data_IF_485021510649
#
_entry.id   IF_485021510649
#
_cell.length_a   1.000
_cell.length_b   1.000
_cell.length_c   1.000
_cell.angle_alpha   90.00
_cell.angle_beta   90.00
_cell.angle_gamma   90.00
#
_symmetry.space_group_name_H-M   'P 1'
#
loop_
_entity.id
_entity.type
_entity.pdbx_description
1 polymer ?
#
# COMPACT_ATOMS: atom_id res chain seq x y z
N UNK A 1 -7.84 -1.67 -14.99
CA UNK A 1 -7.63 -1.03 -14.32
C UNK A 1 -6.23 -1.10 -14.87
N UNK A 2 -5.31 0.15 -14.12
CA UNK A 2 -3.61 0.07 -14.46
C UNK A 2 -3.08 -0.04 -13.37
N UNK A 3 -1.90 -0.72 -13.50
CA UNK A 3 -0.95 -0.74 -12.18
C UNK A 3 -0.07 0.75 -12.06
N UNK A 4 -0.27 1.71 -11.16
CA UNK A 4 0.10 2.65 -10.95
C UNK A 4 1.26 2.54 -9.65
N UNK A 5 1.77 3.58 -9.19
CA UNK A 5 2.37 4.45 -8.57
C UNK A 5 1.57 4.36 -7.42
N UNK A 6 2.36 4.64 -5.86
CA UNK A 6 1.47 5.28 -4.99
C UNK A 6 1.73 6.73 -4.95
N UNK A 7 2.25 7.15 -5.68
CA UNK A 7 2.88 9.04 -5.87
C UNK A 7 1.23 9.22 -6.91
N UNK A 8 0.06 8.53 -6.86
CA UNK A 8 -1.04 8.80 -7.52
C UNK A 8 -1.72 9.61 -6.39
N UNK A 9 -1.45 9.42 -5.26
CA UNK A 9 -2.48 9.79 -3.98
C UNK A 9 -1.98 11.14 -3.71
N UNK A 10 -0.70 11.79 -4.39
CA UNK A 10 -0.11 12.83 -3.96
C UNK A 10 -1.52 13.88 -4.35
N UNK A 11 -1.40 15.24 -3.24
CA UNK A 11 -2.39 16.05 -3.31
C UNK A 11 -3.89 15.59 -3.82
N UNK A 12 -4.34 14.44 -3.41
CA UNK A 12 -5.39 13.92 -2.97
C UNK A 12 -6.21 13.98 -1.84
N UNK A 13 -7.32 14.30 -1.87
CA UNK A 13 -7.87 14.62 -0.40
C UNK A 13 -8.71 13.34 -0.02
N UNK A 14 -8.25 12.34 0.99
CA UNK A 14 -8.92 11.14 1.33
C UNK A 14 -10.61 11.50 2.04
N UNK A 15 -11.63 10.60 1.59
CA UNK A 15 -12.62 10.62 2.42
C UNK A 15 -12.83 9.26 3.60
N UNK A 16 -12.19 8.06 3.13
CA UNK A 16 -11.94 6.74 3.82
C UNK A 16 -10.88 6.04 3.36
N UNK A 17 -10.32 5.01 4.49
CA UNK A 17 -9.52 4.15 4.44
C UNK A 17 -10.16 2.69 4.67
N UNK A 18 -10.36 1.85 4.15
CA UNK A 18 -10.85 0.63 4.66
C UNK A 18 -10.05 -0.20 4.17
N UNK A 19 -9.29 -0.95 5.51
CA UNK A 19 -8.79 -2.41 5.74
C UNK A 19 -9.39 -3.23 5.70
N UNK A 20 -9.48 -4.25 4.58
CA UNK A 20 -9.80 -5.67 4.74
C UNK A 20 -8.64 -6.49 4.90
N UNK A 21 -8.74 -7.26 5.97
CA UNK A 21 -7.79 -8.21 6.18
C UNK A 21 -6.42 -7.96 6.64
N UNK A 22 -5.44 -8.65 6.37
CA UNK A 22 -4.01 -7.83 6.58
C UNK A 22 -3.60 -8.09 5.01
N UNK A 23 -4.13 -7.92 4.32
CA UNK A 23 -3.68 -7.78 2.51
C UNK A 23 -4.10 -7.10 1.11
N UNK A 24 -5.12 -5.94 1.80
CA UNK A 24 -6.20 -5.03 0.92
C UNK A 24 -6.09 -3.99 1.89
N UNK A 25 -5.84 -2.76 1.42
CA UNK A 25 -5.94 -1.55 1.74
C UNK A 25 -7.01 -0.67 0.45
N UNK A 26 -8.48 0.03 0.71
CA UNK A 26 -9.11 0.23 -0.01
C UNK A 26 -9.15 1.90 0.23
N UNK A 27 -8.62 3.18 -0.88
CA UNK A 27 -8.01 4.28 -0.39
C UNK A 27 -9.56 5.43 -1.19
N UNK A 28 -10.38 5.59 -0.50
CA UNK A 28 -11.55 6.51 -1.25
C UNK A 28 -11.36 8.10 -1.15
N UNK A 29 -11.42 8.43 -2.49
CA UNK A 29 -10.86 10.22 -3.04
C UNK A 29 -11.89 10.93 -2.83
N UNK A 30 -12.47 12.12 -1.98
CA UNK A 30 -13.02 13.25 -2.15
C UNK A 30 -13.62 13.21 -3.38
N UNK A 31 -12.73 13.79 -4.40
CA UNK A 31 -13.03 13.51 -5.89
C UNK A 31 -13.96 12.21 -6.65
N UNK A 32 -13.95 10.72 -5.67
CA UNK A 32 -14.25 10.08 -6.74
C UNK A 32 -13.67 9.03 -7.00
N UNK A 33 -12.26 9.14 -7.24
CA UNK A 33 -11.39 8.15 -7.20
C UNK A 33 -11.13 7.32 -6.57
N UNK A 34 -10.60 5.87 -6.56
CA UNK A 34 -10.84 4.75 -5.80
C UNK A 34 -9.37 4.14 -6.20
N UNK A 35 -8.59 3.70 -5.26
CA UNK A 35 -7.74 2.85 -5.31
C UNK A 35 -7.68 1.92 -4.42
N UNK A 36 -6.76 0.86 -4.69
CA UNK A 36 -6.75 -0.49 -3.80
C UNK A 36 -5.21 -0.64 -4.18
N UNK A 37 -4.93 -1.20 -2.93
CA UNK A 37 -3.13 -1.57 -2.70
C UNK A 37 -3.81 -2.98 -2.04
N UNK A 38 -3.17 -3.95 -2.87
CA UNK A 38 -3.00 -5.79 -2.51
C UNK A 38 -2.18 -6.22 -3.48
N UNK A 39 -2.36 -7.53 -2.97
CA UNK A 39 -1.40 -8.47 -3.99
C UNK A 39 -2.37 -9.59 -4.09
N UNK A 40 -2.66 -9.78 -5.78
CA UNK A 40 -3.02 -10.99 -6.41
C UNK A 40 -1.93 -12.44 -6.07
N UNK A 41 -2.51 -13.02 -5.35
CA UNK A 41 -1.67 -14.50 -4.77
C UNK A 41 -2.09 -15.35 -5.84
N UNK A 42 -1.01 -15.69 -6.50
CA UNK A 42 -1.43 -17.18 -7.69
C UNK A 42 -0.91 -18.71 -6.86
N UNK A 43 0.18 -18.34 -6.16
CA UNK A 43 0.52 -19.84 -5.54
C UNK A 43 1.35 -19.60 -4.29
N UNK A 44 2.97 -20.01 -4.63
CA UNK A 44 3.50 -19.80 -3.17
C UNK A 44 4.19 -18.55 -2.90
N UNK A 45 3.35 -17.93 -2.61
CA UNK A 45 3.82 -16.50 -2.25
C UNK A 45 2.59 -15.67 -1.35
N UNK A 46 3.14 -14.62 -0.28
CA UNK A 46 2.51 -14.30 0.36
C UNK A 46 2.89 -12.94 0.69
N UNK A 47 1.84 -12.02 0.22
CA UNK A 47 2.34 -10.45 0.55
C UNK A 47 1.35 -9.84 2.05
N UNK A 48 1.49 -9.53 2.57
CA UNK A 48 0.75 -8.76 4.07
C UNK A 48 1.10 -8.09 4.28
N UNK A 49 0.23 -6.68 4.79
CA UNK A 49 0.28 -5.35 5.64
C UNK A 49 1.07 -6.09 6.89
N UNK A 50 2.19 -6.07 7.62
CA UNK A 50 2.83 -6.52 8.95
C UNK A 50 2.70 -5.22 9.53
N UNK A 51 3.18 -4.49 9.39
CA UNK A 51 2.84 -3.09 10.30
C UNK A 51 2.07 -1.55 10.08
N UNK A 52 1.32 -0.65 10.05
CA UNK A 52 1.12 0.25 10.37
C UNK A 52 1.73 1.03 11.68
N UNK A 53 2.28 1.67 10.71
CA UNK A 53 3.20 2.92 12.00
C UNK A 53 2.46 4.02 12.13
N UNK A 54 1.58 4.68 12.72
CA UNK A 54 0.87 5.84 12.36
C UNK A 54 -0.82 5.73 12.75
N UNK A 55 -1.56 6.61 12.39
CA UNK A 55 -3.12 6.53 12.47
C UNK A 55 -3.46 6.87 11.53
N UNK A 56 -4.09 6.30 10.33
CA UNK A 56 -4.78 5.88 9.46
C UNK A 56 -5.53 6.94 9.29
N UNK A 57 -6.22 7.76 10.59
CA UNK A 57 -7.33 9.05 10.15
C UNK A 57 -6.67 10.26 9.80
N UNK A 58 -5.12 10.22 10.42
CA UNK A 58 -4.68 11.13 9.51
C UNK A 58 -4.42 11.75 8.22
N UNK A 59 -4.80 10.56 7.45
CA UNK A 59 -4.56 10.97 6.04
C UNK A 59 -5.89 11.23 5.06
N UNK A 60 -7.34 11.05 6.45
CA UNK A 60 -8.30 11.44 5.89
C UNK A 60 -8.85 12.90 6.13
N UNK A 61 -9.49 13.81 5.08
CA UNK A 61 -9.98 15.08 4.81
C UNK A 61 -9.16 15.94 4.71
N UNK A 62 -7.84 15.56 4.51
CA UNK A 62 -7.00 16.36 4.42
C UNK A 62 -5.94 16.01 3.06
N UNK A 63 -5.28 17.36 2.03
CA UNK A 63 -4.29 16.30 1.36
C UNK A 63 -3.17 15.64 1.71
N UNK A 64 -3.11 14.38 0.53
CA UNK A 64 -1.75 13.92 1.34
C UNK A 64 -1.06 15.21 0.46
N UNK A 65 0.35 14.96 0.87
CA UNK A 65 1.62 15.92 1.11
C UNK A 65 3.12 15.02 0.55
N UNK A 66 3.19 14.03 1.04
CA UNK A 66 3.96 12.62 0.71
C UNK A 66 3.29 11.44 0.34
N UNK A 67 3.63 10.74 -0.67
CA UNK A 67 3.31 9.60 -1.18
C UNK A 67 4.78 8.84 -1.63
N UNK A 68 5.53 7.96 -1.30
CA UNK A 68 6.60 7.10 -1.39
C UNK A 68 6.42 6.00 -1.21
N UNK A 69 7.24 4.97 -2.24
CA UNK A 69 7.44 3.27 -2.02
C UNK A 69 8.99 3.32 -1.27
N UNK A 70 8.87 2.59 -0.95
CA UNK A 70 10.65 2.43 -0.46
C UNK A 70 10.32 0.94 -0.20
N UNK A 71 11.54 0.04 -1.17
CA UNK A 71 11.93 -1.71 -0.88
C UNK A 71 13.49 -1.74 0.05
N UNK A 72 12.88 -3.00 0.54
CA UNK A 72 14.50 -3.46 1.38
C UNK A 72 14.48 -4.96 1.17
N UNK A 73 15.35 -5.20 0.81
CA UNK A 73 16.12 -6.61 1.03
C UNK A 73 16.98 -7.42 2.11
N UNK A 74 17.63 -6.64 2.39
CA UNK A 74 18.73 -6.12 3.02
C UNK A 74 18.90 -6.95 4.27
N UNK A 75 17.62 -6.39 5.10
CA UNK A 75 17.15 -6.49 6.83
C UNK A 75 16.97 -8.58 6.73
N UNK A 76 17.29 -9.22 7.84
CA UNK A 76 16.58 -9.98 7.77
C UNK A 76 15.27 -10.38 7.82
N UNK A 77 14.86 -11.93 6.81
CA UNK A 77 14.07 -11.79 6.22
C UNK A 77 13.16 -13.12 7.86
N UNK A 78 12.09 -13.71 7.52
CA UNK A 78 11.17 -14.67 8.54
C UNK A 78 12.11 -15.95 8.36
N UNK A 79 11.99 -17.00 9.28
CA UNK A 79 13.22 -17.82 9.39
C UNK A 79 13.01 -18.92 8.30
N UNK A 80 11.48 -18.92 7.67
CA UNK A 80 11.87 -20.24 6.18
C UNK A 80 11.47 -19.49 5.02
N UNK A 81 11.34 -18.08 4.98
CA UNK A 81 11.28 -17.44 3.54
C UNK A 81 12.46 -17.73 2.45
N UNK A 82 12.72 -18.40 1.66
CA UNK A 82 13.39 -18.76 0.47
C UNK A 82 13.67 -16.98 -0.46
N UNK A 83 12.84 -16.50 -0.69
CA UNK A 83 12.67 -15.35 -0.74
C UNK A 83 11.81 -14.05 0.09
N UNK A 84 12.26 -12.87 0.11
CA UNK A 84 11.06 -11.60 0.43
C UNK A 84 11.38 -10.71 0.38
N UNK A 85 10.83 -9.78 0.35
CA UNK A 85 11.18 -8.17 0.07
C UNK A 85 9.59 -7.09 1.16
N UNK A 86 10.59 -6.38 1.33
CA UNK A 86 9.73 -5.57 2.58
C UNK A 86 9.58 -4.35 1.74
N UNK A 87 8.72 -4.14 2.13
CA UNK A 87 7.53 -2.68 0.96
C UNK A 87 7.31 -1.77 2.22
N UNK A 88 7.74 -0.23 2.12
CA UNK A 88 7.37 0.78 2.99
C UNK A 88 6.57 1.52 1.86
N UNK A 89 5.22 1.83 2.51
CA UNK A 89 4.93 2.87 1.82
C UNK A 89 4.74 4.12 3.08
N UNK A 90 4.98 5.02 2.81
CA UNK A 90 4.95 6.55 3.57
C UNK A 90 4.05 7.22 2.88
N UNK A 91 3.20 7.50 3.48
CA UNK A 91 1.87 8.88 3.49
C UNK A 91 2.39 9.75 4.07
N UNK A 92 1.71 11.13 4.15
CA UNK A 92 1.97 12.01 5.10
C UNK A 92 0.36 13.23 4.73
N UNK A 93 0.08 13.45 5.46
CA UNK A 93 -0.87 15.11 5.32
C UNK A 93 -0.59 16.10 6.56
N UNK A 94 -0.64 17.11 6.27
CA UNK A 94 -0.97 18.20 7.93
C UNK A 94 -0.63 17.74 8.48
N UNK A 95 -1.88 16.58 9.01
CA UNK A 95 -1.85 16.24 10.22
C UNK A 95 -1.22 14.84 11.05
N UNK A 96 -0.46 14.18 9.91
CA UNK A 96 0.77 13.44 10.55
C UNK A 96 0.95 12.92 9.62
N UNK A 97 1.84 11.63 9.84
CA UNK A 97 2.57 10.76 8.91
C UNK A 97 2.61 9.07 9.04
N UNK A 98 1.88 8.57 8.12
CA UNK A 98 1.57 6.90 8.46
C UNK A 98 2.86 6.30 7.09
N UNK A 99 3.74 4.89 7.78
CA UNK A 99 3.87 4.02 7.21
C UNK A 99 3.33 2.65 7.02
N UNK A 100 3.10 1.97 5.99
CA UNK A 100 2.09 0.66 6.04
C UNK A 100 3.62 -0.17 5.26
N UNK A 101 3.70 -1.09 6.23
CA UNK A 101 4.91 -2.18 5.95
C UNK A 101 4.15 -3.37 5.49
N UNK A 102 4.38 -3.94 4.61
CA UNK A 102 4.38 -4.91 3.86
C UNK A 102 5.37 -5.95 3.71
N UNK A 103 5.54 -6.77 3.58
CA UNK A 103 5.72 -8.12 3.79
C UNK A 103 5.49 -9.09 2.88
N UNK A 104 6.28 -9.29 1.51
CA UNK A 104 6.01 -10.09 1.10
C UNK A 104 7.30 -11.23 1.03
N UNK A 105 6.58 -12.31 0.87
CA UNK A 105 7.42 -13.88 0.57
C UNK A 105 7.18 -14.52 -0.24
N UNK A 106 8.29 -15.59 -1.17
CA UNK A 106 7.91 -16.16 -1.96
C UNK A 106 8.82 -17.34 -1.64
N UNK A 107 9.07 -18.45 -3.12
CA UNK A 107 9.96 -19.51 -3.06
C UNK A 107 11.04 -18.86 -3.76
N UNK A 108 11.33 -17.61 -4.39
CA UNK A 108 12.04 -16.88 -5.50
C UNK A 108 11.70 -17.35 -6.74
N UNK A 109 10.39 -17.78 -7.39
CA UNK A 109 9.98 -17.56 -8.44
C UNK A 109 8.66 -16.57 -8.87
N UNK A 110 8.12 -16.33 -7.65
CA UNK A 110 7.19 -15.70 -7.83
C UNK A 110 7.21 -14.10 -6.88
N UNK A 111 6.30 -12.62 -7.44
CA UNK A 111 6.71 -11.32 -7.20
C UNK A 111 6.10 -11.49 -5.62
N UNK A 112 6.73 -10.60 -5.23
CA UNK A 112 6.48 -10.18 -3.99
C UNK A 112 6.46 -9.02 -3.54
N UNK A 113 6.10 -7.80 -4.83
CA UNK A 113 5.60 -6.58 -4.94
C UNK A 113 4.07 -6.53 -4.42
N UNK A 114 3.78 -5.19 -3.58
CA UNK A 114 2.59 -5.08 -3.56
C UNK A 114 1.97 -4.48 -4.75
N UNK A 115 0.54 -4.48 -5.38
CA UNK A 115 -0.20 -4.09 -6.46
C UNK A 115 -0.76 -2.79 -5.84
N UNK A 116 -0.47 -1.21 -6.51
CA UNK A 116 -1.62 -0.40 -6.37
C UNK A 116 -2.28 0.09 -8.00
N UNK A 117 -3.46 -0.28 -7.53
CA UNK A 117 -4.55 0.07 -8.90
C UNK A 117 -5.52 1.11 -8.58
N UNK A 118 -5.77 2.24 -9.83
CA UNK A 118 -6.50 2.96 -9.90
C UNK A 118 -8.22 1.64 -10.11
N UNK A 119 -9.32 1.38 -9.48
CA UNK A 119 -10.21 0.68 -9.52
C UNK A 119 -11.49 1.46 -9.91
N UNK A 120 -11.55 2.62 -9.99
CA UNK A 120 -12.69 3.42 -9.90
C UNK A 120 -12.09 4.71 -10.40
N UNK A 121 -12.41 5.40 -11.71
CA UNK A 121 -11.75 6.70 -11.70
C UNK A 121 -13.47 7.71 -11.64
N UNK A 122 -12.86 8.61 -11.22
CA UNK A 122 -13.87 10.15 -11.39
C UNK A 122 -14.08 10.34 -12.59
N UNK A 123 -15.82 10.53 -12.39
CA UNK A 123 -16.77 10.82 -13.38
C UNK A 123 -16.30 12.23 -14.26
N UNK A 124 -15.81 12.53 -14.87
CA UNK A 124 -15.48 13.84 -15.87
C UNK A 124 -16.85 14.51 -16.08
#
# INVERSE_FOLDING_TARGET
MMNEGIEMLLGKTLKSIDQERNDHLRFVCEDGDIFEMFHYKDCCESVTIEDICGDLSNLIGTPIVMAEEVTNSDEPGKEYSESYTWTFYKLATAKGYVTIRWYGESNGYYSESVDFWLVTPKKH
#
